data_IF_081030413449
#
_entry.id   IF_081030413449
#
_cell.length_a   1.000
_cell.length_b   1.000
_cell.length_c   1.000
_cell.angle_alpha   90.00
_cell.angle_beta   90.00
_cell.angle_gamma   90.00
#
_symmetry.space_group_name_H-M   'P 1'
#
loop_
_entity.id
_entity.type
_entity.pdbx_description
1 polymer ?
#
# COMPACT_ATOMS: atom_id res chain seq x y z
N UNK A 1 -3.92 -10.76 14.99
CA UNK A 1 -3.09 -10.02 16.36
C UNK A 1 -3.26 -8.69 16.88
N UNK A 2 -3.87 -9.15 18.12
CA UNK A 2 -4.43 -7.88 18.61
C UNK A 2 -3.45 -6.85 18.90
N UNK A 3 -2.19 -7.04 19.00
CA UNK A 3 -1.12 -6.50 18.66
C UNK A 3 -1.12 -5.70 18.00
N UNK A 4 -1.47 -5.62 16.40
CA UNK A 4 -1.39 -5.21 15.37
C UNK A 4 -2.62 -4.48 15.14
N UNK A 5 -3.48 -3.86 16.30
CA UNK A 5 -4.84 -3.47 16.48
C UNK A 5 -4.50 -1.59 16.28
N UNK A 6 -3.06 -1.97 17.28
CA UNK A 6 -2.37 -0.64 17.42
C UNK A 6 -1.53 -0.78 17.14
N UNK A 7 0.06 -0.30 16.10
CA UNK A 7 1.35 -0.30 15.90
C UNK A 7 1.97 0.85 15.46
N UNK A 8 2.81 0.98 15.46
CA UNK A 8 3.81 1.70 14.54
C UNK A 8 5.11 0.93 13.96
N UNK A 9 4.87 0.68 12.27
CA UNK A 9 5.84 -0.27 11.82
C UNK A 9 6.89 0.59 11.03
N UNK A 10 8.00 -0.36 10.13
CA UNK A 10 8.72 0.76 9.45
C UNK A 10 7.93 0.36 7.88
N UNK A 11 8.08 1.54 7.09
CA UNK A 11 7.60 1.23 5.53
C UNK A 11 8.14 0.31 4.61
N UNK A 12 7.70 -0.07 4.09
CA UNK A 12 8.74 -1.25 3.20
C UNK A 12 7.72 -0.99 1.30
N UNK A 13 7.86 0.06 1.02
CA UNK A 13 7.41 0.30 -0.46
C UNK A 13 7.34 -0.89 -1.76
N UNK A 14 6.79 -1.38 -1.89
CA UNK A 14 7.18 -1.60 -3.53
C UNK A 14 5.92 -1.31 -4.57
N UNK A 15 6.40 -1.06 -5.98
CA UNK A 15 5.78 -0.45 -6.74
C UNK A 15 4.70 -1.68 -7.63
N UNK A 16 4.90 -2.77 -7.46
CA UNK A 16 4.02 -4.07 -7.87
C UNK A 16 3.60 -4.79 -6.92
N UNK A 17 2.13 -6.16 -6.72
CA UNK A 17 2.62 -7.38 -6.42
C UNK A 17 3.49 -8.30 -6.74
N UNK A 18 4.10 -8.46 -7.91
CA UNK A 18 5.62 -9.10 -8.80
C UNK A 18 6.64 -8.76 -7.78
N UNK A 19 6.73 -7.42 -7.42
CA UNK A 19 8.13 -7.04 -7.05
C UNK A 19 7.71 -7.15 -5.17
N UNK A 20 6.89 -7.42 -4.42
CA UNK A 20 6.71 -7.36 -2.94
C UNK A 20 6.35 -9.07 -3.33
N UNK A 21 5.99 -9.90 -3.90
CA UNK A 21 6.01 -11.39 -3.67
C UNK A 21 7.56 -11.46 -3.92
N UNK A 22 8.73 -11.37 -4.82
CA UNK A 22 10.04 -11.74 -5.06
C UNK A 22 10.85 -11.73 -3.68
N UNK A 23 10.33 -10.06 -3.15
CA UNK A 23 10.88 -9.78 -1.66
C UNK A 23 10.64 -10.58 -0.53
N UNK A 24 9.05 -10.65 -0.81
CA UNK A 24 8.82 -12.04 0.69
C UNK A 24 9.82 -13.25 0.51
N UNK A 25 9.69 -13.92 -0.68
CA UNK A 25 10.07 -15.06 -1.10
C UNK A 25 12.09 -14.92 -0.95
N UNK A 26 12.30 -13.75 -1.04
CA UNK A 26 14.08 -13.81 -1.32
C UNK A 26 14.36 -12.97 0.61
N UNK A 27 12.92 -13.70 1.41
CA UNK A 27 13.27 -12.99 2.99
C UNK A 27 13.36 -11.52 2.86
N UNK A 28 13.33 -10.71 2.36
CA UNK A 28 13.82 -9.09 2.31
C UNK A 28 12.30 -8.19 3.69
N UNK A 29 11.80 -9.01 3.50
CA UNK A 29 10.48 -8.20 4.75
C UNK A 29 11.06 -8.82 5.86
N UNK A 30 10.70 -8.06 6.84
CA UNK A 30 10.95 -8.54 8.54
C UNK A 30 10.20 -7.97 9.48
N UNK A 31 10.12 -8.95 10.33
CA UNK A 31 9.14 -8.30 11.64
C UNK A 31 8.98 -6.43 11.51
N UNK A 32 7.72 -6.27 11.96
CA UNK A 32 7.62 -4.89 12.12
C UNK A 32 7.57 -3.40 10.85
N UNK A 33 7.73 -4.84 9.86
CA UNK A 33 7.39 -4.30 8.55
C UNK A 33 5.85 -3.39 8.23
N UNK A 34 5.39 -2.24 7.64
CA UNK A 34 4.63 -1.97 7.09
C UNK A 34 4.85 -2.28 5.54
N UNK A 35 4.29 -3.26 4.77
CA UNK A 35 4.36 -3.52 3.50
C UNK A 35 3.88 -2.90 2.42
N UNK A 36 4.25 -1.92 1.77
CA UNK A 36 3.16 -1.55 0.52
C UNK A 36 3.15 -1.66 -0.44
N UNK A 37 2.24 -2.22 -0.68
CA UNK A 37 2.02 -2.80 -2.96
C UNK A 37 1.45 -1.58 -3.22
N UNK A 38 1.73 -1.01 -4.05
CA UNK A 38 1.06 0.22 -4.63
C UNK A 38 1.10 0.45 -6.25
N UNK A 39 0.42 1.26 -6.91
CA UNK A 39 -0.04 1.05 -8.15
C UNK A 39 -1.14 -0.15 -8.91
N UNK A 40 -1.56 -0.73 -7.68
CA UNK A 40 -2.50 -1.51 -8.14
C UNK A 40 -4.11 -1.47 -7.93
N UNK A 41 -3.68 -0.21 -7.57
CA UNK A 41 -5.53 0.67 -7.54
C UNK A 41 -5.99 0.87 -8.94
N UNK A 42 -7.63 0.76 -8.90
CA UNK A 42 -7.73 1.21 -9.88
C UNK A 42 -7.35 1.51 -11.40
N UNK A 43 -6.29 2.93 -11.20
CA UNK A 43 -6.48 3.49 -12.45
C UNK A 43 -4.48 3.00 -12.63
N UNK A 44 -3.96 2.41 -11.65
CA UNK A 44 -2.72 1.76 -11.39
C UNK A 44 -2.81 0.93 -12.63
N UNK A 45 -3.55 -0.26 -12.50
CA UNK A 45 -3.21 -1.43 -12.91
C UNK A 45 -4.83 -1.56 -12.91
N UNK A 46 -6.02 -1.38 -13.24
CA UNK A 46 -7.36 -1.69 -13.27
C UNK A 46 -7.80 -2.62 -12.14
N UNK A 47 -7.18 -2.43 -11.12
CA UNK A 47 -7.19 -3.24 -9.53
C UNK A 47 -7.58 -4.98 -9.51
N UNK A 48 -6.57 -5.50 -10.28
CA UNK A 48 -7.04 -6.76 -9.92
C UNK A 48 -6.61 -7.84 -8.98
N UNK A 49 -7.39 -8.29 -8.49
CA UNK A 49 -7.40 -9.05 -7.15
C UNK A 49 -5.80 -9.44 -7.06
N UNK A 50 -5.15 -9.31 -5.88
CA UNK A 50 -4.27 -10.11 -5.10
C UNK A 50 -4.21 -10.97 -4.13
N UNK A 51 -3.62 -11.87 -4.56
CA UNK A 51 -3.69 -13.64 -3.66
C UNK A 51 -2.19 -13.81 -2.64
N UNK A 52 -1.09 -14.03 -4.16
CA UNK A 52 0.16 -14.51 -3.79
C UNK A 52 1.08 -13.79 -2.98
N UNK A 53 0.95 -12.59 -2.73
CA UNK A 53 1.73 -11.95 -1.19
C UNK A 53 1.18 -12.47 -0.25
N UNK A 54 -0.20 -12.23 -0.04
CA UNK A 54 -0.79 -12.83 1.16
C UNK A 54 -0.94 -13.57 1.57
N UNK A 55 -0.90 -14.68 1.06
CA UNK A 55 -0.71 -16.33 0.81
C UNK A 55 1.14 -16.42 1.51
N UNK A 56 1.69 -15.86 0.70
CA UNK A 56 3.27 -16.01 0.89
C UNK A 56 3.78 -15.77 2.53
N UNK A 57 2.98 -14.56 2.48
CA UNK A 57 3.51 -14.09 3.92
C UNK A 57 2.92 -14.68 5.24
N UNK A 58 1.31 -15.09 5.15
CA UNK A 58 0.52 -16.06 5.73
C UNK A 58 1.15 -16.85 5.90
N UNK A 59 2.14 -17.98 5.32
CA UNK A 59 2.45 -18.84 5.28
C UNK A 59 3.84 -18.94 6.22
N UNK A 60 4.23 -18.07 6.94
CA UNK A 60 5.20 -17.81 7.26
C UNK A 60 4.74 -17.27 8.78
N UNK A 61 4.16 -18.05 9.34
CA UNK A 61 3.65 -17.82 11.16
C UNK A 61 3.98 -16.42 11.74
N UNK A 62 5.12 -16.43 11.91
CA UNK A 62 6.08 -14.88 12.52
C UNK A 62 5.60 -13.65 11.29
N UNK A 63 5.81 -14.02 10.34
CA UNK A 63 5.70 -12.90 9.66
C UNK A 63 4.46 -12.41 9.06
N UNK A 64 3.33 -13.22 9.22
CA UNK A 64 1.61 -12.92 9.16
C UNK A 64 1.69 -12.26 10.26
N UNK A 65 2.39 -12.52 11.34
CA UNK A 65 1.69 -11.64 12.86
C UNK A 65 2.15 -10.26 13.21
N UNK A 66 3.30 -10.05 12.31
CA UNK A 66 4.25 -8.91 12.93
C UNK A 66 4.31 -7.93 11.95
N UNK A 67 3.25 -7.99 10.46
CA UNK A 67 3.77 -6.69 9.39
C UNK A 67 2.44 -6.51 9.79
N UNK A 68 2.04 -5.67 8.47
CA UNK A 68 0.90 -5.37 8.20
C UNK A 68 1.13 -4.99 6.21
N UNK A 69 0.16 -5.74 5.76
CA UNK A 69 0.37 -5.51 4.31
C UNK A 69 -0.82 -4.35 3.87
N UNK A 70 -0.40 -3.22 3.07
CA UNK A 70 -1.04 -2.16 2.96
C UNK A 70 -0.87 -1.85 1.06
N UNK A 71 -2.28 -1.74 0.29
CA UNK A 71 -1.92 -1.38 -0.65
C UNK A 71 -3.44 -0.20 -1.25
N UNK A 72 -2.75 0.12 -2.64
CA UNK A 72 -4.27 0.75 -3.07
C UNK A 72 -5.09 0.06 -3.81
N UNK A 73 -4.46 -1.25 -4.27
CA UNK A 73 -5.43 -2.22 -4.70
C UNK A 73 -6.43 -2.76 -3.83
N UNK A 74 -6.93 -4.30 -4.09
CA UNK A 74 -7.70 -4.86 -3.59
C UNK A 74 -6.62 -6.69 -2.83
N UNK A 75 -7.18 -6.94 -2.26
CA UNK A 75 -6.94 -8.62 -1.78
C UNK A 75 -8.17 -9.39 -1.73
N UNK A 76 -7.30 -10.64 -2.20
CA UNK A 76 -8.70 -12.23 -2.26
C UNK A 76 -9.15 -12.23 -0.79
N UNK A 77 -10.51 -12.65 -0.88
CA UNK A 77 -11.33 -12.89 0.40
C UNK A 77 -10.68 -14.03 1.06
N UNK A 78 -9.60 -14.93 0.81
CA UNK A 78 -9.08 -15.43 1.37
C UNK A 78 -7.79 -15.25 2.15
N UNK A 79 -7.69 -13.91 1.83
CA UNK A 79 -6.43 -13.36 2.38
C UNK A 79 -6.47 -12.96 4.10
N UNK A 80 -5.70 -13.51 4.63
CA UNK A 80 -5.34 -13.33 6.34
C UNK A 80 -4.47 -12.78 6.54
N UNK A 81 -4.97 -12.60 8.19
CA UNK A 81 -3.27 -11.28 8.81
C UNK A 81 -3.84 -9.92 8.75
N UNK A 82 -3.14 -8.81 9.34
CA UNK A 82 -3.42 -7.85 8.88
C UNK A 82 -3.06 -7.20 7.40
N UNK A 83 -4.17 -7.45 6.87
CA UNK A 83 -4.40 -6.36 5.50
C UNK A 83 -5.04 -5.04 5.39
N UNK A 84 -4.89 -4.29 4.72
CA UNK A 84 -5.65 -3.27 4.23
C UNK A 84 -5.80 -2.65 3.46
N UNK A 85 -6.64 -2.98 2.15
CA UNK A 85 -6.99 -2.80 0.85
C UNK A 85 -7.65 -1.46 1.18
N UNK A 86 -7.14 -0.57 -0.59
CA UNK A 86 -8.22 0.38 -0.80
C UNK A 86 -7.45 1.78 -0.74
N UNK A 87 -6.59 1.99 -0.10
CA UNK A 87 -5.84 3.03 0.16
C UNK A 87 -5.99 4.22 -0.77
N UNK A 88 -6.45 5.50 -0.40
CA UNK A 88 -7.25 6.14 -1.37
C UNK A 88 -6.57 7.91 -0.64
N UNK A 89 -6.34 8.24 -1.69
CA UNK A 89 -5.81 8.45 -3.67
C UNK A 89 -4.92 7.55 -3.47
N UNK A 90 -4.99 7.34 -4.64
CA UNK A 90 -4.04 5.96 -5.49
C UNK A 90 -2.59 6.44 -5.58
N UNK A 91 -2.18 5.54 -5.71
CA UNK A 91 -0.87 5.99 -6.05
C UNK A 91 -0.55 6.60 -7.34
N UNK A 92 -1.24 5.96 -8.49
CA UNK A 92 -1.41 6.22 -9.53
C UNK A 92 -1.88 7.75 -9.88
N UNK A 93 -2.93 8.19 -9.16
CA UNK A 93 -3.25 9.70 -8.80
C UNK A 93 -2.07 10.75 -7.74
N UNK A 94 -1.36 9.76 -7.38
CA UNK A 94 0.06 10.99 -6.68
C UNK A 94 -0.88 10.58 -5.08
N UNK A 95 -1.52 10.20 -4.66
CA UNK A 95 -1.89 10.08 -2.66
C UNK A 95 -0.46 9.98 -2.06
N UNK A 96 -0.98 9.71 -0.94
CA UNK A 96 -0.15 9.81 -0.05
C UNK A 96 0.92 8.35 -0.28
N UNK A 97 -0.13 7.86 -0.15
CA UNK A 97 0.72 5.94 -0.90
C UNK A 97 1.56 6.23 -1.41
N UNK A 98 1.55 6.78 -2.79
CA UNK A 98 3.18 6.88 -4.09
C UNK A 98 4.20 7.80 -2.95
N UNK A 99 3.69 8.32 -1.95
CA UNK A 99 4.74 8.83 -1.18
C UNK A 99 5.88 8.39 -0.06
N UNK A 100 5.22 7.42 0.64
CA UNK A 100 5.96 6.40 0.91
C UNK A 100 7.03 5.89 1.04
N UNK A 101 8.02 6.27 1.42
CA UNK A 101 9.88 5.59 1.45
C UNK A 101 10.24 4.71 2.33
N UNK A 102 11.24 4.24 1.73
CA UNK A 102 11.77 3.12 2.71
C UNK A 102 11.93 3.46 4.16
N UNK A 103 11.18 3.29 5.49
CA UNK A 103 11.61 3.47 6.91
C UNK A 103 10.91 4.55 6.87
N UNK A 104 10.28 4.82 6.50
CA UNK A 104 9.09 5.87 7.30
C UNK A 104 8.45 5.21 8.57
N UNK A 105 8.09 5.69 9.21
CA UNK A 105 7.24 5.42 10.38
C UNK A 105 5.76 5.28 9.91
N UNK A 106 5.16 4.34 10.19
CA UNK A 106 3.20 3.98 10.00
C UNK A 106 2.76 3.76 11.05
N UNK A 107 2.22 4.57 11.63
CA UNK A 107 0.77 4.50 12.50
C UNK A 107 -0.10 3.55 12.48
N UNK A 108 -0.53 2.81 12.53
CA UNK A 108 -2.09 1.88 12.29
C UNK A 108 -2.74 2.05 13.82
N UNK A 109 -3.81 2.83 13.92
CA UNK A 109 -4.81 2.47 14.94
C UNK A 109 -6.13 1.98 14.54
N UNK A 110 -6.53 0.61 14.71
CA UNK A 110 -8.01 0.41 14.21
C UNK A 110 -9.03 0.93 14.42
N UNK A 111 -9.06 1.40 16.01
CA UNK A 111 -10.22 1.58 17.06
C UNK A 111 -10.62 3.30 16.58
N UNK A 112 -9.16 4.19 16.33
CA UNK A 112 -9.24 5.31 16.10
C UNK A 112 -9.40 5.50 14.20
N UNK A 113 -9.64 4.58 13.51
CA UNK A 113 -9.48 4.57 12.19
C UNK A 113 -8.40 5.20 11.07
N UNK A 114 -7.12 5.14 11.72
CA UNK A 114 -5.70 5.92 11.64
C UNK A 114 -5.27 5.12 10.98
N UNK A 115 -4.60 5.39 9.70
CA UNK A 115 -3.53 5.13 8.85
C UNK A 115 -2.62 6.02 8.34
N UNK A 116 -1.10 6.34 9.72
CA UNK A 116 -0.71 7.59 9.07
C UNK A 116 0.75 7.56 8.95
N UNK A 117 1.33 8.54 8.42
CA UNK A 117 2.78 8.71 8.31
C UNK A 117 2.51 9.48 9.40
N UNK A 118 4.15 8.92 10.69
CA UNK A 118 4.35 9.69 11.57
C UNK A 118 6.13 9.96 12.38
N UNK A 119 6.81 9.48 10.85
CA UNK A 119 7.98 9.55 11.57
C UNK A 119 8.61 9.33 9.63
N UNK A 120 9.55 9.83 9.61
CA UNK A 120 10.50 9.97 8.26
C UNK A 120 11.92 9.57 8.76
N UNK A 121 12.31 8.12 7.98
CA UNK A 121 13.62 7.40 7.90
C UNK A 121 13.58 7.26 9.59
N UNK A 122 13.01 6.51 10.13
CA UNK A 122 12.62 6.24 11.59
C UNK A 122 13.06 6.82 12.28
N UNK A 123 12.51 8.27 12.07
CA UNK A 123 12.28 9.16 13.07
C UNK A 123 11.17 9.83 13.35
N UNK A 124 10.61 10.04 14.12
CA UNK A 124 8.96 10.66 14.71
C UNK A 124 9.31 12.14 14.54
N UNK A 125 8.66 12.45 13.61
CA UNK A 125 8.23 14.09 13.03
C UNK A 125 6.93 14.89 13.86
N UNK A 126 7.29 16.01 13.61
CA UNK A 126 5.93 16.31 14.04
C UNK A 126 5.08 16.63 12.61
N UNK A 127 3.69 16.68 12.48
CA UNK A 127 2.85 16.28 11.55
C UNK A 127 2.97 17.82 10.41
N UNK A 128 3.32 18.90 10.50
CA UNK A 128 3.92 20.07 9.86
C UNK A 128 5.43 20.00 9.16
N UNK A 129 6.16 18.89 9.55
CA UNK A 129 7.44 18.38 9.33
C UNK A 129 7.05 17.42 8.56
N UNK A 130 6.38 16.25 8.79
CA UNK A 130 5.84 15.28 7.77
C UNK A 130 5.39 16.26 6.30
N UNK A 131 4.67 16.96 6.69
CA UNK A 131 3.92 17.43 5.28
C UNK A 131 4.77 18.47 4.32
N UNK A 132 5.81 18.71 5.37
CA UNK A 132 6.56 19.57 4.51
C UNK A 132 7.77 18.32 3.18
N UNK A 133 8.05 17.25 3.99
CA UNK A 133 8.36 16.11 3.76
C UNK A 133 7.41 15.68 1.95
N UNK A 134 6.35 15.31 2.55
CA UNK A 134 5.50 14.78 1.50
C UNK A 134 5.64 15.88 0.37
N UNK A 135 5.09 17.04 0.72
CA UNK A 135 5.05 18.03 -0.46
C UNK A 135 6.27 18.40 -0.94
N UNK A 136 7.64 18.00 -0.75
CA UNK A 136 8.51 18.13 -1.58
C UNK A 136 8.59 16.59 -2.09
N UNK A 137 8.39 15.08 -1.52
CA UNK A 137 8.39 14.10 -2.24
C UNK A 137 6.95 14.60 -3.62
N UNK A 138 6.45 14.43 -3.39
CA UNK A 138 5.19 14.63 -4.46
C UNK A 138 5.42 16.29 -5.34
N UNK A 139 6.53 17.05 -5.31
CA UNK A 139 6.70 17.59 -6.67
C UNK A 139 7.92 16.98 -7.15
N UNK A 140 8.24 15.70 -6.91
CA UNK A 140 9.15 15.00 -7.34
C UNK A 140 8.30 13.56 -8.27
N UNK A 141 7.28 13.44 -7.77
CA UNK A 141 6.95 12.65 -7.82
C UNK A 141 6.25 12.63 -9.47
N UNK A 142 6.23 11.29 -10.19
CA UNK A 142 5.50 12.00 -11.82
C UNK A 142 4.78 9.84 -11.82
N UNK A 143 3.74 10.57 -12.45
CA UNK A 143 2.87 9.33 -12.82
C UNK A 143 3.32 7.96 -13.78
N UNK A 144 3.31 7.28 -12.88
CA UNK A 144 4.02 5.62 -13.85
C UNK A 144 2.76 5.56 -15.03
N UNK A 145 3.64 4.83 -16.12
CA UNK A 145 2.54 4.12 -17.10
C UNK A 145 1.86 2.83 -16.32
N UNK A 146 0.69 2.68 -17.49
CA UNK A 146 -0.53 1.97 -16.82
C UNK A 146 0.48 0.46 -16.95
N UNK A 147 0.07 -0.55 -15.87
CA UNK A 147 0.63 -1.64 -16.13
C UNK A 147 0.29 -2.72 -16.88
N UNK A 148 -1.29 -2.75 -17.35
CA UNK A 148 -1.95 -2.90 -18.95
C UNK A 148 -2.05 -2.27 -20.00
N UNK A 149 -1.65 -2.39 -21.23
CA UNK A 149 -2.02 -1.54 -22.23
C UNK A 149 -3.26 -2.28 -23.04
N UNK A 150 -3.66 -3.09 -22.84
CA UNK A 150 -5.00 -3.48 -23.77
C UNK A 150 -5.60 -4.68 -22.20
N UNK A 151 -7.08 -4.81 -22.82
CA UNK A 151 -8.21 -5.79 -22.06
C UNK A 151 -8.69 -5.07 -21.13
N UNK A 152 -9.30 -5.94 -20.49
CA UNK A 152 -10.32 -5.05 -19.05
C UNK A 152 -10.08 -4.35 -18.15
N UNK A 153 -8.64 -4.73 -17.46
CA UNK A 153 -8.30 -4.04 -16.85
C UNK A 153 -7.27 -3.00 -17.52
N UNK A 154 -6.96 -2.51 -18.83
CA UNK A 154 -6.70 -1.44 -19.01
C UNK A 154 -8.15 -0.60 -19.19
N UNK A 155 -8.95 -1.28 -19.53
CA UNK A 155 -10.44 -0.17 -19.51
C UNK A 155 -11.20 -0.06 -17.68
N UNK A 156 -10.63 -0.61 -16.80
CA UNK A 156 -11.03 -0.28 -15.71
C UNK A 156 -9.73 1.19 -15.29
N UNK A 157 -8.67 0.54 -15.95
CA UNK A 157 -7.13 1.94 -15.98
C UNK A 157 -7.91 3.61 -16.08
N UNK A 158 -8.46 2.96 -16.97
CA UNK A 158 -8.88 4.56 -18.09
C UNK A 158 -10.31 4.71 -17.41
N UNK A 159 -11.08 4.45 -16.80
CA UNK A 159 -12.78 4.52 -16.98
C UNK A 159 -13.19 4.52 -15.12
N UNK A 160 -12.29 3.70 -14.80
CA UNK A 160 -12.90 3.73 -13.08
C UNK A 160 -12.84 5.52 -12.21
N UNK A 161 -13.89 5.53 -11.71
CA UNK A 161 -13.91 6.31 -10.70
C UNK A 161 -12.96 6.08 -9.48
N UNK A 162 -12.48 6.93 -8.57
CA UNK A 162 -12.08 6.93 -7.18
C UNK A 162 -12.42 5.94 -6.79
N UNK A 163 -11.89 4.93 -5.65
CA UNK A 163 -11.82 4.13 -4.72
C UNK A 163 -12.76 5.22 -3.63
N UNK A 164 -12.63 6.03 -3.60
CA UNK A 164 -13.77 6.89 -1.89
C UNK A 164 -14.99 7.02 -3.15
N UNK A 165 -15.23 6.93 -3.86
CA UNK A 165 -16.42 6.66 -5.07
C UNK A 165 -17.22 5.46 -5.00
N UNK A 166 -16.18 4.50 -4.90
CA UNK A 166 -16.58 2.62 -5.29
C UNK A 166 -16.34 2.66 -6.41
N UNK A 167 -14.80 2.81 -6.75
CA UNK A 167 -14.27 2.04 -7.99
C UNK A 167 -15.08 2.38 -9.55
N UNK A 168 -16.26 2.70 -9.74
CA UNK A 168 -17.09 2.29 -10.70
C UNK A 168 -16.35 2.85 -12.10
N UNK A 169 -16.99 2.29 -13.23
CA UNK A 169 -16.76 3.08 -14.63
C UNK A 169 -17.50 3.90 -14.86
N UNK A 170 -16.47 4.87 -15.09
CA UNK A 170 -17.46 6.41 -15.46
C UNK A 170 -17.13 6.31 -16.92
N UNK A 171 -18.62 6.36 -17.57
CA UNK A 171 -18.29 6.56 -19.11
C UNK A 171 -18.37 8.07 -19.86
#
# INVERSE_FOLDING_TARGET
PKEMYRAVLRAKPFDSEEECLDAVLKHKVNKGDAVFIRYEGPKGSGMPEMFYTSEAISSDKELGKSIALITDGRFSGASTGPVIGHCSPEAAEGGPIALVEEGDLIEIDVFARKLNIIGIAGEEKTPEEIDKVLAERKKNWKPKEVKYKNGVLRLFSEHAASPMKGAYLEF
#
